data_IF_469203329899
#
_entry.id   IF_469203329899
#
_cell.length_a   1.000
_cell.length_b   1.000
_cell.length_c   1.000
_cell.angle_alpha   90.00
_cell.angle_beta   90.00
_cell.angle_gamma   90.00
#
_symmetry.space_group_name_H-M   'P 1'
#
loop_
_entity.id
_entity.type
_entity.pdbx_description
1 polymer ?
#
# COMPACT_ATOMS: atom_id res chain seq x y z
N UNK A 1 -1.99 45.82 6.31
CA UNK A 1 -2.71 45.10 6.55
C UNK A 1 -3.83 44.95 4.82
N UNK A 2 -4.82 45.88 4.74
CA UNK A 2 -5.48 45.86 3.85
C UNK A 2 -4.65 46.12 2.49
N UNK A 3 -3.27 46.75 2.23
CA UNK A 3 -3.22 46.61 0.93
C UNK A 3 -2.21 45.25 0.31
N UNK A 4 -2.10 44.47 1.70
CA UNK A 4 -1.20 42.91 1.23
C UNK A 4 -2.26 41.98 0.70
N UNK A 5 -4.06 42.12 1.08
CA UNK A 5 -4.79 41.33 1.07
C UNK A 5 -5.58 41.64 -0.17
N UNK A 6 -5.63 42.80 -0.89
CA UNK A 6 -6.14 43.12 -2.36
C UNK A 6 -5.16 42.66 -2.89
N UNK A 7 -3.90 42.78 -2.76
CA UNK A 7 -2.93 41.88 -3.95
C UNK A 7 -2.90 40.80 -3.85
N UNK A 8 -3.39 40.11 -2.79
CA UNK A 8 -2.99 38.31 -3.03
C UNK A 8 -4.75 38.04 -3.05
N UNK A 9 -5.62 38.49 -3.14
CA UNK A 9 -6.88 37.94 -3.58
C UNK A 9 -6.88 38.79 -5.35
N UNK A 10 -5.99 39.73 -6.23
CA UNK A 10 -5.73 39.57 -7.46
C UNK A 10 -4.95 38.95 -7.87
N UNK A 11 -4.01 38.53 -7.19
CA UNK A 11 -3.17 37.44 -7.41
C UNK A 11 -3.63 35.91 -7.75
N UNK A 12 -4.15 35.64 -6.22
CA UNK A 12 -5.40 34.52 -6.39
C UNK A 12 -6.76 34.43 -7.86
N UNK A 13 -7.15 35.62 -8.29
CA UNK A 13 -8.07 35.44 -9.07
C UNK A 13 -7.35 35.31 -10.51
N UNK A 14 -6.32 35.62 -10.82
CA UNK A 14 -5.16 35.75 -11.63
C UNK A 14 -4.96 34.45 -12.04
N UNK A 15 -4.04 33.86 -11.14
CA UNK A 15 -3.87 32.38 -11.32
C UNK A 15 -5.44 31.51 -11.46
N UNK A 16 -6.45 31.49 -10.65
CA UNK A 16 -7.80 30.81 -11.60
C UNK A 16 -8.04 31.56 -12.76
N UNK A 17 -7.77 32.37 -13.79
CA UNK A 17 -8.05 32.35 -14.74
C UNK A 17 -7.26 31.79 -15.77
N UNK A 18 -6.23 31.33 -15.37
CA UNK A 18 -4.91 30.86 -16.06
C UNK A 18 -5.64 29.70 -16.07
N UNK A 19 -5.33 29.08 -14.87
CA UNK A 19 -5.88 27.32 -14.63
C UNK A 19 -7.01 26.71 -15.65
N UNK A 20 -8.23 28.22 -15.04
CA UNK A 20 -9.44 27.52 -16.41
C UNK A 20 -9.32 27.94 -18.11
N UNK A 21 -7.87 28.58 -18.05
CA UNK A 21 -7.60 27.99 -19.49
C UNK A 21 -6.84 27.50 -19.64
N UNK A 22 -5.89 26.71 -18.74
CA UNK A 22 -5.40 25.03 -19.00
C UNK A 22 -6.42 24.46 -18.91
N UNK A 23 -7.25 24.44 -18.74
CA UNK A 23 -8.66 23.35 -18.43
C UNK A 23 -9.13 23.49 -19.82
N UNK A 24 -9.71 24.76 -20.38
CA UNK A 24 -9.79 24.40 -21.85
C UNK A 24 -9.18 24.04 -22.48
N UNK A 25 -7.95 23.90 -22.24
CA UNK A 25 -7.34 23.36 -23.50
C UNK A 25 -6.75 21.56 -23.19
N UNK A 26 -7.48 21.04 -22.25
CA UNK A 26 -6.72 19.75 -21.33
C UNK A 26 -5.76 19.72 -20.85
N UNK A 27 -5.19 20.36 -20.73
CA UNK A 27 -3.72 20.58 -20.04
C UNK A 27 -4.09 20.52 -18.02
N UNK A 28 -5.15 19.31 -17.98
CA UNK A 28 -5.63 19.20 -16.56
C UNK A 28 -4.15 18.99 -15.44
N UNK A 29 -3.26 18.70 -15.75
CA UNK A 29 -2.17 18.74 -14.70
C UNK A 29 -1.58 20.43 -14.30
N UNK A 30 -1.18 21.25 -15.61
CA UNK A 30 -0.56 22.40 -15.65
C UNK A 30 -2.15 23.63 -15.16
N UNK A 31 -3.13 23.33 -15.12
CA UNK A 31 -4.47 23.68 -14.65
C UNK A 31 -4.55 23.39 -12.78
N UNK A 32 -4.30 22.13 -12.61
CA UNK A 32 -4.63 21.92 -11.07
C UNK A 32 -3.23 22.40 -9.95
N UNK A 33 -2.25 22.54 -10.81
CA UNK A 33 -1.10 23.22 -10.09
C UNK A 33 -1.53 24.77 -10.03
N UNK A 34 -1.99 25.23 -10.79
CA UNK A 34 -2.20 26.91 -11.00
C UNK A 34 -3.38 27.11 -9.81
N UNK A 35 -4.10 26.27 -10.19
CA UNK A 35 -5.47 27.00 -9.00
C UNK A 35 -5.34 26.02 -7.60
N UNK A 36 -4.08 25.01 -7.19
CA UNK A 36 -3.96 24.96 -5.86
C UNK A 36 -2.71 26.03 -5.58
N UNK A 37 -1.78 26.53 -6.60
CA UNK A 37 -1.31 27.78 -5.82
C UNK A 37 -2.46 28.90 -5.80
N UNK A 38 -3.40 29.21 -6.50
CA UNK A 38 -4.52 30.24 -6.00
C UNK A 38 -5.10 30.12 -4.84
N UNK A 39 -5.07 28.71 -4.56
CA UNK A 39 -5.67 28.37 -2.97
C UNK A 39 -4.92 28.31 -2.03
N UNK A 40 -3.72 28.24 -2.18
CA UNK A 40 -2.18 28.67 -1.42
C UNK A 40 -2.62 30.00 -0.74
N UNK A 41 -2.52 30.97 -1.59
CA UNK A 41 -2.68 32.16 -1.35
C UNK A 41 -3.04 32.37 -0.89
N UNK A 42 -4.64 32.13 -1.19
CA UNK A 42 -6.08 32.20 -0.21
C UNK A 42 -5.73 32.10 1.17
N UNK A 43 -5.62 30.72 1.56
CA UNK A 43 -5.38 30.18 2.75
C UNK A 43 -4.41 31.38 3.31
N UNK A 44 -2.86 31.37 2.82
CA UNK A 44 -1.58 32.10 3.51
C UNK A 44 -2.22 32.98 4.01
N UNK A 45 -2.82 33.89 3.42
CA UNK A 45 -3.15 35.61 3.60
C UNK A 45 -4.33 35.36 4.67
N UNK A 46 -5.21 34.58 4.98
CA UNK A 46 -6.43 33.89 5.74
C UNK A 46 -7.66 35.58 4.85
N UNK A 47 -7.36 35.43 3.51
CA UNK A 47 -8.40 36.10 2.48
C UNK A 47 -10.26 35.70 2.72
N UNK A 48 -11.20 35.61 3.30
CA UNK A 48 -12.59 35.72 3.30
C UNK A 48 -13.37 36.31 2.26
N UNK A 49 -12.73 36.79 1.36
CA UNK A 49 -13.29 38.31 0.54
C UNK A 49 -14.44 37.46 -0.56
N UNK A 50 -15.77 37.59 -0.69
CA UNK A 50 -16.36 37.36 -1.45
C UNK A 50 -15.79 36.99 -2.90
N UNK A 51 -15.02 37.78 -4.05
CA UNK A 51 -14.29 37.86 -4.34
C UNK A 51 -14.02 36.35 -5.05
N UNK A 52 -12.93 35.80 -3.49
CA UNK A 52 -12.26 34.31 -3.70
C UNK A 52 -13.12 33.23 -3.75
N UNK A 53 -13.95 33.16 -4.06
CA UNK A 53 -15.20 32.21 -3.98
C UNK A 53 -15.13 31.64 -5.16
N UNK A 54 -14.90 32.44 -6.20
CA UNK A 54 -14.67 31.90 -7.92
C UNK A 54 -13.86 31.12 -7.61
N UNK A 55 -12.67 30.87 -7.13
CA UNK A 55 -11.22 30.19 -6.99
C UNK A 55 -12.11 29.24 -7.07
N UNK A 56 -12.28 28.89 -5.52
CA UNK A 56 -12.97 27.65 -5.10
C UNK A 56 -13.81 27.03 -6.11
N UNK A 57 -14.70 27.79 -6.62
CA UNK A 57 -15.98 27.16 -7.78
C UNK A 57 -14.42 26.81 -8.96
N UNK A 58 -13.99 27.44 -9.29
CA UNK A 58 -12.55 27.03 -10.31
C UNK A 58 -12.34 25.90 -9.87
N UNK A 59 -11.65 25.61 -8.70
CA UNK A 59 -10.66 24.43 -8.16
C UNK A 59 -11.98 23.15 -8.27
N UNK A 60 -13.07 23.29 -7.82
CA UNK A 60 -14.42 22.38 -8.03
C UNK A 60 -14.10 21.79 -9.33
N UNK A 61 -14.51 22.48 -10.23
CA UNK A 61 -14.34 21.88 -11.86
C UNK A 61 -13.29 21.21 -12.42
N UNK A 62 -11.80 21.99 -11.76
CA UNK A 62 -11.00 21.53 -12.68
C UNK A 62 -10.21 20.22 -11.76
N UNK A 63 -10.44 20.17 -10.88
CA UNK A 63 -10.28 18.84 -9.62
C UNK A 63 -11.52 17.52 -10.15
N UNK A 64 -12.57 18.28 -10.35
CA UNK A 64 -13.23 17.01 -11.33
C UNK A 64 -13.22 16.53 -12.28
N UNK A 65 -13.05 17.61 -13.41
CA UNK A 65 -12.67 17.51 -15.02
C UNK A 65 -11.26 16.43 -14.81
N UNK A 66 -10.56 16.58 -14.24
CA UNK A 66 -9.13 15.75 -13.62
C UNK A 66 -9.16 14.45 -13.64
N UNK A 67 -10.25 14.28 -12.66
CA UNK A 67 -10.09 12.71 -11.88
C UNK A 67 -11.62 11.76 -12.24
N UNK A 68 -12.62 12.77 -12.95
CA UNK A 68 -14.36 11.85 -13.65
C UNK A 68 -13.25 10.92 -14.01
N UNK A 69 -12.54 10.51 -14.83
CA UNK A 69 -12.43 9.19 -15.79
C UNK A 69 -11.59 8.10 -14.91
N UNK A 70 -10.65 8.74 -14.24
CA UNK A 70 -9.70 7.44 -13.50
C UNK A 70 -10.28 7.02 -11.89
N UNK A 71 -10.77 7.91 -11.22
CA UNK A 71 -11.10 7.79 -10.10
C UNK A 71 -12.24 8.57 -9.35
N UNK A 72 -13.26 8.26 -9.67
CA UNK A 72 -14.47 9.40 -9.36
C UNK A 72 -15.10 9.89 -8.25
N UNK A 73 -14.79 8.70 -7.69
CA UNK A 73 -14.88 9.31 -5.77
C UNK A 73 -14.44 10.29 -5.48
N UNK A 74 -12.92 10.31 -5.88
CA UNK A 74 -12.05 11.26 -5.56
C UNK A 74 -12.93 12.69 -6.27
N UNK A 75 -13.19 12.67 -7.14
CA UNK A 75 -13.22 13.69 -8.12
C UNK A 75 -14.53 14.36 -7.56
N UNK A 76 -15.66 13.46 -6.86
CA UNK A 76 -16.41 14.05 -6.35
C UNK A 76 -16.18 14.50 -5.14
N UNK A 77 -15.58 13.81 -4.06
CA UNK A 77 -15.32 14.20 -3.01
C UNK A 77 -14.06 16.40 -2.96
N UNK A 78 -13.54 16.23 -3.86
CA UNK A 78 -12.73 17.32 -4.38
C UNK A 78 -13.54 18.40 -4.48
N UNK A 79 -14.43 18.04 -5.74
CA UNK A 79 -15.58 18.75 -6.10
C UNK A 79 -16.21 19.54 -4.85
N UNK A 80 -16.74 18.66 -4.05
CA UNK A 80 -17.45 19.03 -3.21
C UNK A 80 -17.08 19.71 -1.75
N UNK A 81 -15.89 19.45 -1.88
CA UNK A 81 -15.04 20.48 -0.92
C UNK A 81 -14.78 21.78 -1.24
N UNK A 82 -14.66 21.82 -2.91
CA UNK A 82 -14.02 23.33 -2.94
C UNK A 82 -15.37 24.04 -3.16
N UNK A 83 -16.68 23.35 -3.62
CA UNK A 83 -17.72 23.86 -3.95
C UNK A 83 -18.98 24.09 -2.35
N UNK A 84 -18.14 23.74 -1.31
CA UNK A 84 -18.54 24.04 0.16
C UNK A 84 -17.88 25.12 0.82
N UNK A 85 -16.43 25.28 0.21
CA UNK A 85 -15.72 26.22 0.72
C UNK A 85 -16.18 27.66 -0.40
N UNK A 86 -16.65 27.93 -1.68
CA UNK A 86 -16.72 28.38 -2.34
C UNK A 86 -18.36 29.38 -1.60
N UNK A 87 -19.40 28.49 -1.26
CA UNK A 87 -20.70 28.63 -0.56
C UNK A 87 -20.66 28.82 0.51
N UNK A 88 -19.38 28.77 1.21
CA UNK A 88 -19.34 28.95 2.70
C UNK A 88 -18.93 30.76 2.76
N UNK A 89 -17.90 31.26 1.56
CA UNK A 89 -17.72 32.42 1.12
C UNK A 89 -18.89 33.76 0.75
N UNK A 90 -19.46 32.83 -0.42
CA UNK A 90 -20.25 33.02 -1.24
C UNK A 90 -21.74 32.45 -1.21
N UNK A 91 -22.47 32.37 -0.77
CA UNK A 91 -23.89 31.61 -0.49
C UNK A 91 -24.38 31.94 -2.47
N UNK A 92 -24.32 32.41 -3.01
CA UNK A 92 -24.78 32.67 -4.10
C UNK A 92 -24.07 32.42 -5.32
N UNK A 93 -22.61 31.55 -5.19
CA UNK A 93 -21.56 31.32 -5.55
C UNK A 93 -22.47 30.26 -6.85
N UNK A 94 -22.19 30.14 -8.25
CA UNK A 94 -22.32 29.30 -8.97
C UNK A 94 -21.68 28.99 -9.96
N UNK A 95 -21.53 27.51 -10.55
CA UNK A 95 -20.99 26.67 -11.41
C UNK A 95 -20.81 28.02 -12.89
N UNK A 96 -19.35 28.59 -13.47
CA UNK A 96 -20.07 29.37 -14.71
C UNK A 96 -20.83 28.54 -15.95
N UNK A 97 -21.58 28.99 -16.24
CA UNK A 97 -22.46 28.45 -17.55
C UNK A 97 -21.81 27.46 -18.63
N UNK A 98 -20.54 28.14 -18.78
CA UNK A 98 -19.58 26.77 -19.70
C UNK A 98 -19.09 25.28 -19.52
N UNK A 99 -18.87 25.22 -18.06
CA UNK A 99 -18.61 24.03 -17.04
C UNK A 99 -19.65 23.56 -16.70
N UNK A 100 -21.19 23.98 -16.59
CA UNK A 100 -22.14 23.71 -16.21
C UNK A 100 -22.58 21.82 -16.16
N UNK A 101 -22.63 21.42 -15.53
CA UNK A 101 -22.87 19.68 -15.92
C UNK A 101 -23.50 19.40 -14.72
N UNK A 102 -24.62 18.57 -15.38
CA UNK A 102 -25.74 17.69 -14.57
C UNK A 102 -24.79 17.30 -12.90
N UNK A 103 -24.06 16.57 -13.03
CA UNK A 103 -22.72 16.22 -12.19
C UNK A 103 -22.11 17.19 -11.28
N UNK A 104 -21.62 18.24 -12.01
CA UNK A 104 -21.31 19.40 -11.26
C UNK A 104 -22.33 19.99 -10.08
N UNK A 105 -23.66 20.31 -11.03
CA UNK A 105 -24.30 20.83 -10.08
C UNK A 105 -25.21 20.02 -9.07
N UNK A 106 -25.32 18.63 -9.29
CA UNK A 106 -25.83 17.68 -8.22
C UNK A 106 -24.36 18.22 -7.10
N UNK A 107 -22.92 17.95 -6.80
CA UNK A 107 -22.43 18.13 -6.50
C UNK A 107 -22.37 19.20 -5.35
N UNK A 108 -22.35 20.40 -6.40
CA UNK A 108 -22.91 21.89 -5.45
C UNK A 108 -23.84 21.83 -4.59
N UNK A 109 -25.07 21.23 -5.31
CA UNK A 109 -26.38 21.21 -4.80
C UNK A 109 -26.09 20.35 -3.61
N UNK A 110 -25.26 18.99 -3.17
CA UNK A 110 -24.98 18.69 -1.99
C UNK A 110 -24.33 19.82 -1.15
N UNK A 111 -23.00 20.47 -1.86
CA UNK A 111 -22.69 21.60 -0.67
C UNK A 111 -23.34 22.29 -0.18
N UNK A 112 -24.69 22.70 -1.27
CA UNK A 112 -25.40 23.95 -0.47
C UNK A 112 -26.59 23.71 0.43
N UNK A 113 -27.08 21.97 0.33
CA UNK A 113 -27.89 21.65 1.29
C UNK A 113 -27.20 21.42 2.92
N UNK A 114 -25.67 21.18 2.69
CA UNK A 114 -24.93 21.21 3.35
C UNK A 114 -24.50 22.11 4.65
N UNK A 115 -24.74 23.12 3.61
CA UNK A 115 -24.21 24.53 4.24
C UNK A 115 -25.96 25.04 4.95
N UNK A 116 -26.90 24.76 4.45
CA UNK A 116 -28.29 25.28 4.71
C UNK A 116 -28.45 24.21 6.01
N UNK A 117 -28.09 23.13 5.64
CA UNK A 117 -28.33 21.56 7.24
C UNK A 117 -27.54 22.78 8.33
N UNK A 118 -26.12 23.26 7.90
CA UNK A 118 -25.12 23.64 8.75
C UNK A 118 -25.49 25.04 9.84
N UNK A 119 -26.01 24.64 10.96
CA UNK A 119 -26.47 25.46 12.21
C UNK A 119 -25.43 27.44 12.20
N UNK A 120 -25.18 27.95 11.11
CA UNK A 120 -24.43 28.90 11.03
C UNK A 120 -25.03 30.27 11.43
N UNK A 121 -26.62 30.04 11.54
CA UNK A 121 -27.81 31.04 12.37
C UNK A 121 -27.77 30.58 13.45
N UNK A 122 -26.72 29.74 14.43
CA UNK A 122 -26.53 29.56 15.52
C UNK A 122 -25.04 30.10 16.15
N UNK A 123 -24.49 30.14 15.60
CA UNK A 123 -22.81 30.60 15.83
C UNK A 123 -23.06 32.17 16.46
N UNK A 124 -23.37 33.34 16.00
CA UNK A 124 -23.52 34.66 16.89
C UNK A 124 -23.98 34.25 18.26
N UNK A 125 -24.77 33.55 18.78
CA UNK A 125 -25.40 33.08 19.73
C UNK A 125 -24.29 32.28 20.92
N UNK A 126 -23.61 31.62 20.46
CA UNK A 126 -22.19 30.67 20.83
C UNK A 126 -21.08 31.44 21.06
N UNK A 127 -21.26 32.86 21.05
CA UNK A 127 -19.58 33.46 21.65
C UNK A 127 -19.67 33.88 22.59
N UNK A 128 -18.66 33.65 23.71
CA UNK A 128 -18.85 33.24 25.24
C UNK A 128 -19.31 31.85 25.54
N UNK A 129 -19.83 31.26 24.75
CA UNK A 129 -20.09 29.67 25.41
C UNK A 129 -19.17 28.53 25.61
N UNK A 130 -18.61 27.73 26.27
CA UNK A 130 -17.54 26.77 25.83
C UNK A 130 -18.51 25.91 25.73
N UNK A 131 -17.70 25.31 24.30
CA UNK A 131 -18.22 23.45 23.86
C UNK A 131 -18.30 22.77 24.51
N UNK A 132 -19.29 22.07 24.23
CA UNK A 132 -20.03 20.78 25.50
C UNK A 132 -19.89 19.20 24.74
N UNK A 133 -19.00 18.46 25.23
CA UNK A 133 -19.21 17.13 24.39
C UNK A 133 -20.30 16.19 25.83
N UNK A 134 -21.22 15.66 24.97
CA UNK A 134 -22.25 14.42 25.73
C UNK A 134 -21.70 13.32 25.23
N UNK A 135 -21.25 12.41 26.75
CA UNK A 135 -21.12 10.80 26.14
C UNK A 135 -21.14 10.09 26.88
N UNK A 136 -21.69 8.98 26.61
CA UNK A 136 -22.21 7.75 27.31
C UNK A 136 -21.18 6.53 27.30
N UNK A 137 -20.63 6.22 28.72
CA UNK A 137 -19.55 5.75 28.93
C UNK A 137 -19.77 4.52 28.30
N UNK A 138 -19.08 3.28 27.90
CA UNK A 138 -18.76 1.96 27.15
C UNK A 138 -18.53 1.24 28.72
N UNK A 139 -19.70 0.87 29.32
CA UNK A 139 -18.66 0.13 30.64
C UNK A 139 -17.91 -1.62 30.18
N UNK A 140 -18.66 -1.89 29.18
CA UNK A 140 -17.99 -3.67 29.04
C UNK A 140 -18.33 -3.71 27.14
N UNK A 141 -17.31 -4.07 27.16
CA UNK A 141 -17.42 -4.91 25.42
C UNK A 141 -16.84 -6.68 24.83
N UNK A 142 -16.82 -7.05 24.30
CA UNK A 142 -16.54 -8.02 24.19
C UNK A 142 -15.05 -8.11 23.42
N UNK A 143 -14.14 -9.15 23.94
CA UNK A 143 -12.42 -9.13 23.42
C UNK A 143 -12.52 -9.27 22.21
N UNK A 144 -11.47 -8.84 21.35
CA UNK A 144 -11.63 -9.01 20.47
C UNK A 144 -12.63 -8.58 19.27
N UNK A 145 -14.02 -7.30 19.90
CA UNK A 145 -14.55 -6.75 18.73
C UNK A 145 -14.51 -5.47 19.08
N UNK A 146 -14.80 -4.76 17.58
CA UNK A 146 -14.84 -3.12 17.65
C UNK A 146 -15.45 -2.61 19.21
N UNK A 147 -15.10 -1.53 19.61
CA UNK A 147 -15.99 -0.81 20.69
C UNK A 147 -15.91 0.55 19.99
N UNK A 148 -17.15 0.59 19.45
CA UNK A 148 -17.93 2.41 18.75
C UNK A 148 -18.23 3.09 19.50
N UNK A 149 -17.48 4.16 20.19
CA UNK A 149 -17.46 5.21 20.66
C UNK A 149 -18.00 6.41 19.85
N UNK A 150 -19.34 6.62 20.47
CA UNK A 150 -20.29 7.53 20.27
C UNK A 150 -20.38 8.86 20.84
N UNK A 151 -20.38 10.25 20.47
CA UNK A 151 -20.13 11.32 21.40
C UNK A 151 -21.29 12.38 20.66
N UNK A 152 -21.83 13.04 21.40
CA UNK A 152 -22.72 13.93 20.90
C UNK A 152 -21.84 15.51 21.05
N UNK A 153 -21.67 16.42 19.98
CA UNK A 153 -20.83 17.77 20.18
C UNK A 153 -21.40 18.76 19.18
N UNK A 154 -22.10 19.15 19.70
CA UNK A 154 -23.05 20.59 19.22
C UNK A 154 -21.92 21.02 18.45
N UNK A 155 -22.49 21.62 17.25
CA UNK A 155 -21.73 22.34 16.36
C UNK A 155 -20.94 23.65 16.78
N UNK A 156 -19.76 24.45 17.26
CA UNK A 156 -19.05 24.94 17.92
C UNK A 156 -18.07 25.99 17.16
N UNK A 157 -17.78 27.18 16.94
CA UNK A 157 -16.90 27.91 16.25
C UNK A 157 -15.58 27.21 16.85
N UNK A 158 -15.24 27.51 18.65
CA UNK A 158 -13.62 26.66 18.56
C UNK A 158 -13.60 25.28 18.19
N UNK A 159 -14.50 24.51 18.27
CA UNK A 159 -14.26 22.82 17.91
C UNK A 159 -13.83 22.63 16.43
N UNK A 160 -12.44 22.08 16.25
CA UNK A 160 -11.81 21.78 15.18
C UNK A 160 -11.59 20.54 14.58
N UNK A 161 -11.31 19.62 15.98
CA UNK A 161 -11.05 18.01 15.91
C UNK A 161 -12.03 17.31 17.48
N UNK A 162 -12.66 16.54 17.15
CA UNK A 162 -12.51 15.73 18.11
C UNK A 162 -12.12 14.12 18.06
N UNK A 163 -11.31 14.05 19.51
CA UNK A 163 -10.38 13.20 18.92
C UNK A 163 -10.69 11.90 20.39
N UNK A 164 -10.40 10.57 20.04
CA UNK A 164 -10.52 9.58 21.41
C UNK A 164 -9.19 8.73 21.13
N UNK A 165 -8.92 9.72 22.71
CA UNK A 165 -7.78 8.54 23.21
C UNK A 165 -7.70 7.62 24.00
N UNK A 166 -7.21 6.53 23.88
CA UNK A 166 -7.74 4.96 24.39
C UNK A 166 -6.30 4.21 24.69
N UNK A 167 -6.50 3.41 25.62
CA UNK A 167 -5.04 2.42 25.82
C UNK A 167 -5.58 1.66 26.53
N UNK A 168 -4.52 0.58 26.38
CA UNK A 168 -5.10 -0.93 26.92
C UNK A 168 -4.17 -1.35 27.80
N UNK A 169 -5.31 -2.07 28.69
CA UNK A 169 -4.73 -2.73 30.09
C UNK A 169 -4.11 -1.15 31.12
N UNK A 170 -3.34 -1.72 32.10
CA UNK A 170 -2.34 -0.76 32.59
C UNK A 170 -1.04 -0.63 31.71
N UNK A 171 -0.79 -0.25 30.40
CA UNK A 171 -0.08 0.03 29.88
C UNK A 171 0.17 1.86 29.89
N UNK A 172 1.45 2.29 29.77
CA UNK A 172 1.32 3.95 29.80
C UNK A 172 1.37 4.40 28.89
N UNK A 173 0.43 5.15 28.34
CA UNK A 173 0.19 5.96 27.21
C UNK A 173 -1.15 5.87 26.59
N UNK A 174 -1.32 6.76 25.72
CA UNK A 174 -2.90 6.71 25.03
C UNK A 174 -2.31 6.65 23.47
N UNK A 175 -3.25 6.24 22.18
CA UNK A 175 -3.02 6.34 21.20
C UNK A 175 -4.38 7.29 20.82
N UNK A 176 -4.59 8.09 19.86
CA UNK A 176 -5.55 8.75 19.17
C UNK A 176 -6.13 8.36 18.08
N UNK A 177 -7.48 8.59 18.07
CA UNK A 177 -7.81 8.33 17.03
C UNK A 177 -9.20 9.50 16.82
N UNK A 178 -9.34 10.52 15.69
CA UNK A 178 -10.11 11.47 14.90
C UNK A 178 -11.50 10.57 14.77
N UNK A 179 -12.55 10.50 15.36
CA UNK A 179 -13.94 10.69 15.23
C UNK A 179 -14.55 11.68 14.19
N UNK A 180 -15.30 10.74 13.61
CA UNK A 180 -15.84 10.67 12.12
C UNK A 180 -17.33 11.37 12.18
N UNK A 181 -17.67 12.73 11.89
CA UNK A 181 -19.52 12.62 11.84
C UNK A 181 -19.98 11.89 11.26
N UNK A 182 -21.10 11.48 12.37
CA UNK A 182 -21.76 9.92 11.98
C UNK A 182 -22.85 10.77 10.72
N UNK A 183 -22.96 8.96 9.61
CA UNK A 183 -23.75 9.76 8.74
C UNK A 183 -25.27 10.00 9.16
N UNK A 184 -25.70 9.27 10.31
CA UNK A 184 -27.40 9.06 10.33
C UNK A 184 -27.68 9.95 11.39
N UNK A 185 -26.87 10.31 12.95
CA UNK A 185 -27.48 11.41 13.48
C UNK A 185 -26.72 12.60 13.62
N UNK A 186 -26.95 13.88 13.65
CA UNK A 186 -26.82 15.41 13.33
C UNK A 186 -25.88 15.39 14.84
N UNK A 187 -24.86 16.11 14.54
CA UNK A 187 -23.77 16.63 15.54
C UNK A 187 -23.53 15.33 16.33
N UNK A 188 -23.83 14.12 16.27
CA UNK A 188 -22.98 13.01 16.57
C UNK A 188 -21.49 12.41 15.94
N UNK A 189 -20.84 12.10 16.41
CA UNK A 189 -19.50 11.32 15.76
C UNK A 189 -18.77 10.44 16.27
N UNK A 190 -18.59 9.56 15.42
CA UNK A 190 -17.97 7.99 16.07
C UNK A 190 -16.86 7.85 15.79
N UNK A 191 -15.96 7.17 16.66
CA UNK A 191 -14.76 6.59 16.73
C UNK A 191 -14.58 4.98 17.03
N UNK A 192 -13.86 3.98 16.29
CA UNK A 192 -14.18 2.75 16.37
C UNK A 192 -12.51 2.72 17.10
N UNK A 193 -12.71 1.94 18.45
CA UNK A 193 -11.73 1.39 18.95
C UNK A 193 -11.62 -0.12 17.98
N UNK A 194 -10.74 -0.20 17.61
CA UNK A 194 -10.28 -1.94 16.42
C UNK A 194 -10.82 -2.85 17.61
N UNK A 195 -11.44 -4.24 17.19
CA UNK A 195 -10.91 -5.22 18.05
C UNK A 195 -9.47 -5.65 18.20
N UNK A 196 -8.56 -5.49 18.02
CA UNK A 196 -7.32 -5.62 17.20
C UNK A 196 -6.49 -4.79 18.69
N UNK A 197 -7.40 -3.77 19.01
CA UNK A 197 -7.08 -2.68 20.26
C UNK A 197 -7.83 -3.21 21.60
N UNK A 198 -8.58 -3.44 21.42
CA UNK A 198 -9.47 -4.46 22.42
C UNK A 198 -8.56 -6.06 22.73
N UNK A 199 -7.87 -6.54 22.97
CA UNK A 199 -7.64 -7.92 23.32
C UNK A 199 -7.28 -7.85 24.72
N UNK A 200 -6.98 -6.71 25.10
CA UNK A 200 -6.79 -7.06 26.72
C UNK A 200 -8.04 -7.32 27.77
N UNK A 201 -7.73 -7.75 29.14
CA UNK A 201 -8.75 -7.13 30.04
C UNK A 201 -9.74 -6.12 29.97
N UNK A 202 -8.69 -5.09 29.96
CA UNK A 202 -9.65 -3.27 29.85
C UNK A 202 -8.99 -2.70 28.83
N UNK A 203 -10.05 -1.71 28.25
CA UNK A 203 -9.73 -0.42 27.37
C UNK A 203 -9.69 0.38 28.31
N UNK A 204 -9.05 1.53 28.08
CA UNK A 204 -9.30 2.71 28.61
C UNK A 204 -9.17 3.95 28.17
N UNK A 205 -10.35 4.88 28.29
CA UNK A 205 -10.31 6.12 27.02
C UNK A 205 -10.56 7.28 27.53
N UNK A 206 -10.67 8.15 27.03
CA UNK A 206 -11.30 9.34 27.06
C UNK A 206 -11.40 10.47 25.49
N UNK A 207 -12.02 11.67 25.97
CA UNK A 207 -12.51 12.25 24.82
C UNK A 207 -12.22 13.95 24.81
N UNK A 208 -11.47 14.44 23.66
CA UNK A 208 -11.16 15.92 23.94
C UNK A 208 -11.68 16.29 22.15
N UNK A 209 -12.15 17.68 22.37
CA UNK A 209 -12.35 18.40 21.03
C UNK A 209 -10.82 19.63 21.28
N UNK A 210 -10.65 19.81 20.19
CA UNK A 210 -9.49 20.29 19.81
C UNK A 210 -9.59 21.81 19.30
N UNK A 211 -9.23 23.36 19.16
CA UNK A 211 -9.12 24.35 18.18
C UNK A 211 -8.27 23.90 17.48
N UNK A 212 -8.17 25.03 16.28
CA UNK A 212 -6.96 24.67 15.32
C UNK A 212 -5.77 24.82 15.59
N UNK A 213 -5.34 25.56 16.92
CA UNK A 213 -4.22 25.14 17.54
C UNK A 213 -3.69 24.89 18.14
N UNK A 214 -4.74 23.20 18.47
CA UNK A 214 -4.66 22.01 18.99
C UNK A 214 -4.50 22.52 20.89
N UNK A 215 -5.50 23.50 20.80
CA UNK A 215 -5.55 23.33 22.60
C UNK A 215 -7.09 22.61 22.95
N UNK A 216 -7.31 21.92 23.99
CA UNK A 216 -8.07 21.55 24.66
C UNK A 216 -9.26 22.42 24.81
N UNK A 217 -10.61 22.27 24.22
CA UNK A 217 -12.13 23.53 24.46
C UNK A 217 -12.62 22.60 25.30
N UNK A 218 -13.19 21.42 25.31
CA UNK A 218 -13.76 20.28 25.66
C UNK A 218 -13.44 19.03 25.83
N UNK A 219 -13.81 18.37 27.13
CA UNK A 219 -13.25 16.85 27.22
C UNK A 219 -14.67 16.46 27.63
N UNK A 220 -13.95 14.78 27.87
CA UNK A 220 -15.27 13.94 28.72
C UNK A 220 -13.98 13.03 29.17
N UNK A 221 -14.11 12.80 30.65
CA UNK A 221 -13.09 12.03 31.29
C UNK A 221 -11.53 13.03 30.80
N UNK A 222 -10.34 12.26 31.55
CA UNK A 222 -9.14 12.90 31.39
C UNK A 222 -7.87 11.83 31.59
N UNK A 223 -6.78 11.64 31.29
CA UNK A 223 -5.42 10.68 31.50
C UNK A 223 -5.82 10.32 32.74
N UNK A 224 -5.85 10.95 33.55
CA UNK A 224 -6.06 10.76 35.06
C UNK A 224 -7.14 9.86 36.01
N UNK A 225 -8.40 10.20 35.37
CA UNK A 225 -9.48 9.50 35.35
C UNK A 225 -10.30 8.96 34.24
N UNK A 226 -9.64 8.16 33.43
CA UNK A 226 -10.57 7.81 31.99
C UNK A 226 -11.45 6.63 32.33
N UNK A 227 -12.17 7.06 31.17
CA UNK A 227 -13.57 5.74 31.10
C UNK A 227 -12.99 4.24 30.99
N UNK A 228 -13.46 3.52 31.26
CA UNK A 228 -12.84 1.90 31.83
C UNK A 228 -14.18 0.99 31.37
N UNK A 229 -13.65 0.65 30.03
CA UNK A 229 -14.14 -0.57 29.05
C UNK A 229 -14.11 -1.92 29.67
N UNK A 230 -15.03 -2.65 30.61
CA UNK A 230 -14.31 -3.79 30.77
C UNK A 230 -14.53 -4.89 29.62
N UNK A 231 -13.65 -5.45 28.96
CA UNK A 231 -13.38 -6.81 28.12
C UNK A 231 -13.61 -7.85 28.54
N UNK A 232 -14.67 -8.96 28.44
CA UNK A 232 -15.21 -10.05 28.30
C UNK A 232 -15.29 -11.24 27.14
N UNK A 233 -15.39 -12.15 27.56
CA UNK A 233 -15.19 -13.49 26.56
C UNK A 233 -13.98 -13.88 26.08
N UNK A 234 -13.57 -14.62 25.17
CA UNK A 234 -12.79 -15.55 24.64
C UNK A 234 -12.25 -14.68 22.90
N UNK A 235 -11.20 -14.63 22.79
CA UNK A 235 -11.14 -13.89 21.15
C UNK A 235 -10.56 -14.78 20.45
N UNK A 236 -11.63 -14.81 19.61
CA UNK A 236 -11.71 -15.68 18.09
C UNK A 236 -11.54 -14.87 16.97
N UNK A 237 -10.05 -15.63 16.45
CA UNK A 237 -9.14 -14.70 15.25
C UNK A 237 -9.78 -13.41 14.98
N UNK A 238 -9.30 -12.81 14.18
CA UNK A 238 -9.08 -11.42 13.26
C UNK A 238 -9.54 -11.65 12.51
N UNK A 239 -10.91 -11.26 11.56
CA UNK A 239 -11.00 -11.04 10.11
C UNK A 239 -10.54 -10.39 9.47
N UNK A 240 -10.25 -10.56 8.14
CA UNK A 240 -8.63 -9.97 7.14
C UNK A 240 -9.23 -8.87 6.47
N UNK A 241 -10.99 -8.28 6.79
CA UNK A 241 -11.55 -7.15 6.78
C UNK A 241 -10.85 -5.65 8.00
N UNK A 242 -10.83 -6.33 9.33
CA UNK A 242 -10.39 -6.20 10.50
C UNK A 242 -8.78 -5.49 9.94
N UNK A 243 -8.09 -6.52 9.15
CA UNK A 243 -6.57 -6.89 9.44
C UNK A 243 -6.36 -5.48 8.06
N UNK A 244 -6.86 -5.35 7.04
CA UNK A 244 -6.86 -4.44 6.24
C UNK A 244 -7.21 -2.68 6.75
N UNK A 245 -8.04 -2.60 7.35
CA UNK A 245 -8.60 -1.48 7.50
C UNK A 245 -7.68 -0.96 9.04
N UNK A 246 -6.81 -1.55 9.44
CA UNK A 246 -5.57 -1.02 10.45
C UNK A 246 -4.30 -0.62 9.95
N UNK A 247 -4.05 -1.46 8.83
CA UNK A 247 -2.25 -1.38 8.15
C UNK A 247 -2.60 -1.34 7.07
N UNK A 248 -3.61 -0.89 6.29
CA UNK A 248 -3.51 -0.93 4.60
C UNK A 248 -2.98 -2.05 3.90
N UNK A 249 -3.54 -2.11 2.10
CA UNK A 249 -2.78 -3.18 1.88
C UNK A 249 -1.24 -2.97 1.68
N UNK A 250 -0.56 -4.03 2.09
CA UNK A 250 0.83 -3.92 1.96
C UNK A 250 1.35 -3.15 0.27
N UNK A 251 2.12 -2.23 0.57
CA UNK A 251 2.38 -1.21 -0.79
C UNK A 251 3.61 -2.49 -1.09
N UNK A 252 3.96 -2.77 -0.70
CA UNK A 252 5.34 -3.88 -1.28
C UNK A 252 5.75 -5.22 -0.68
N UNK A 253 6.45 -5.98 -0.92
CA UNK A 253 6.83 -7.27 -0.46
C UNK A 253 8.24 -7.57 -0.59
N UNK A 254 8.62 -8.23 -0.30
CA UNK A 254 10.75 -8.86 0.19
C UNK A 254 10.54 -9.94 0.28
N UNK A 255 10.51 -10.77 -0.45
CA UNK A 255 10.77 -12.33 0.01
C UNK A 255 12.24 -12.86 0.14
N UNK A 256 12.89 -13.69 0.78
CA UNK A 256 14.02 -14.38 0.74
C UNK A 256 13.76 -16.09 1.18
N UNK A 257 13.57 -17.01 -0.12
CA UNK A 257 13.65 -18.21 0.11
C UNK A 257 14.68 -19.08 -0.43
N UNK A 258 14.68 -20.48 0.06
CA UNK A 258 15.47 -20.97 0.33
C UNK A 258 14.76 -21.95 -1.21
N UNK A 259 15.61 -22.71 -1.63
CA UNK A 259 14.52 -23.73 -3.16
C UNK A 259 15.60 -24.56 -3.24
N UNK A 260 14.74 -25.84 -4.25
CA UNK A 260 15.84 -26.85 -4.30
C UNK A 260 14.70 -27.28 -6.18
N UNK A 261 15.53 -28.06 -6.83
CA UNK A 261 14.76 -28.12 -8.45
C UNK A 261 15.31 -29.56 -8.62
N UNK A 262 14.15 -29.78 -9.83
CA UNK A 262 14.28 -30.33 -10.52
C UNK A 262 14.10 -30.72 -12.33
N UNK A 263 14.64 -30.40 -13.24
CA UNK A 263 14.64 -30.52 -14.77
C UNK A 263 14.57 -31.60 -15.40
N UNK A 264 13.90 -31.13 -16.78
CA UNK A 264 14.07 -32.10 -17.92
C UNK A 264 15.26 -31.57 -18.50
N UNK A 265 16.64 -32.05 -19.19
CA UNK A 265 17.28 -31.72 -19.23
C UNK A 265 18.13 -32.48 -20.77
N UNK A 266 18.53 -31.71 -22.00
CA UNK A 266 19.04 -32.46 -23.10
C UNK A 266 19.87 -31.55 -24.03
N UNK A 267 20.47 -32.08 -24.59
CA UNK A 267 20.82 -31.06 -25.76
C UNK A 267 22.95 -30.44 -25.94
N UNK A 268 22.93 -29.70 -25.87
CA UNK A 268 24.88 -29.63 -25.62
C UNK A 268 25.11 -28.64 -24.43
N UNK A 269 25.67 -29.52 -23.45
CA UNK A 269 26.49 -28.77 -22.47
C UNK A 269 27.97 -28.43 -22.24
N UNK A 270 28.58 -27.91 -21.45
CA UNK A 270 29.70 -27.55 -21.45
C UNK A 270 30.11 -28.19 -19.91
N UNK A 271 30.69 -29.51 -20.40
CA UNK A 271 31.48 -29.92 -19.23
C UNK A 271 32.42 -29.16 -18.07
N UNK A 272 32.32 -29.01 -17.25
CA UNK A 272 33.03 -28.42 -16.19
C UNK A 272 33.85 -29.58 -15.65
N UNK A 273 35.58 -29.69 -16.54
CA UNK A 273 36.48 -30.78 -15.67
C UNK A 273 37.08 -30.05 -14.87
N UNK A 274 37.03 -31.21 -14.06
CA UNK A 274 37.96 -31.03 -12.50
C UNK A 274 39.13 -31.07 -12.18
N UNK A 275 39.96 -31.27 -13.90
CA UNK A 275 40.86 -31.77 -14.07
C UNK A 275 41.94 -30.47 -13.95
N UNK A 276 43.48 -30.27 -12.79
CA UNK A 276 44.16 -29.12 -12.54
C UNK A 276 44.82 -28.76 -13.75
N UNK A 277 45.03 -29.47 -15.09
CA UNK A 277 45.61 -29.03 -16.21
C UNK A 277 44.21 -28.26 -16.61
N UNK A 278 44.52 -27.16 -17.16
CA UNK A 278 43.76 -26.14 -17.64
C UNK A 278 44.09 -27.19 -19.57
N UNK A 279 42.98 -26.97 -19.49
CA UNK A 279 42.65 -27.44 -20.97
C UNK A 279 43.05 -26.97 -22.21
N UNK A 280 44.25 -27.12 -22.48
CA UNK A 280 44.96 -26.39 -23.78
C UNK A 280 44.54 -26.42 -24.92
N UNK A 281 42.73 -25.77 -24.83
CA UNK A 281 41.83 -26.14 -25.76
C UNK A 281 40.48 -25.45 -25.07
N UNK A 282 38.92 -25.41 -26.01
CA UNK A 282 38.42 -24.97 -25.95
C UNK A 282 37.44 -26.30 -25.30
N UNK A 283 36.85 -25.82 -24.05
CA UNK A 283 35.71 -26.95 -23.07
C UNK A 283 35.53 -27.58 -23.74
N UNK A 284 35.48 -28.89 -23.83
CA UNK A 284 34.62 -29.67 -25.09
C UNK A 284 32.89 -29.96 -25.08
N UNK A 285 32.01 -29.32 -26.11
CA UNK A 285 30.66 -29.17 -25.37
C UNK A 285 30.28 -30.61 -25.30
N UNK A 286 29.79 -31.66 -24.60
CA UNK A 286 29.05 -32.56 -24.36
C UNK A 286 27.46 -32.67 -24.52
N UNK A 287 27.38 -33.96 -25.86
CA UNK A 287 26.12 -34.14 -25.95
C UNK A 287 25.23 -34.91 -24.80
N UNK A 288 24.34 -34.40 -24.06
CA UNK A 288 23.55 -34.66 -22.87
C UNK A 288 22.22 -35.66 -23.42
N UNK A 289 21.82 -37.03 -23.16
CA UNK A 289 20.94 -37.68 -23.12
C UNK A 289 19.51 -36.77 -22.62
N UNK A 290 18.61 -36.54 -23.29
CA UNK A 290 17.65 -36.51 -22.52
C UNK A 290 16.95 -37.11 -21.01
N UNK A 291 16.96 -36.12 -19.86
CA UNK A 291 16.43 -36.99 -18.56
C UNK A 291 15.97 -36.22 -17.60
N UNK A 292 15.87 -36.77 -16.45
CA UNK A 292 15.41 -36.29 -15.50
C UNK A 292 16.86 -35.07 -14.50
N UNK A 293 17.39 -34.41 -14.20
CA UNK A 293 18.66 -33.99 -13.02
C UNK A 293 18.02 -33.21 -12.24
N UNK A 294 18.25 -33.59 -10.93
CA UNK A 294 18.20 -32.57 -10.14
C UNK A 294 19.17 -31.64 -10.24
N UNK A 295 18.52 -30.34 -9.48
CA UNK A 295 19.43 -29.48 -9.37
C UNK A 295 19.79 -28.86 -7.86
N UNK A 296 20.80 -28.35 -7.92
CA UNK A 296 21.57 -28.29 -6.71
C UNK A 296 20.35 -26.84 -5.30
N UNK A 297 20.67 -26.89 -4.43
CA UNK A 297 20.09 -25.92 -3.52
C UNK A 297 20.45 -24.38 -4.03
N UNK A 298 19.21 -23.62 -4.06
CA UNK A 298 19.49 -22.33 -4.71
C UNK A 298 18.48 -21.04 -3.36
N UNK A 299 19.21 -20.01 -3.51
CA UNK A 299 18.60 -18.60 -2.77
C UNK A 299 18.08 -18.13 -3.86
N UNK A 300 16.74 -17.40 -3.64
CA UNK A 300 15.81 -16.40 -4.62
C UNK A 300 15.20 -15.28 -3.62
N UNK A 301 15.13 -14.29 -3.82
CA UNK A 301 15.00 -13.01 -3.66
C UNK A 301 13.85 -12.18 -4.61
N UNK A 302 13.26 -11.93 -4.03
CA UNK A 302 12.27 -10.98 -4.59
C UNK A 302 11.74 -9.50 -4.03
N UNK A 303 11.40 -8.71 -4.73
CA UNK A 303 11.16 -7.52 -4.62
C UNK A 303 9.66 -7.56 -5.45
N UNK A 304 8.59 -7.36 -4.86
CA UNK A 304 7.40 -7.25 -5.38
C UNK A 304 6.41 -5.73 -4.49
N UNK A 305 5.66 -5.12 -6.12
CA UNK A 305 4.75 -4.06 -5.45
C UNK A 305 3.32 -4.47 -5.94
N UNK A 306 2.53 -3.96 -5.20
CA UNK A 306 1.23 -4.71 -5.39
C UNK A 306 0.47 -3.34 -6.08
N UNK A 307 -0.46 -3.59 -6.88
CA UNK A 307 -0.84 -2.70 -8.10
C UNK A 307 -2.47 -3.01 -7.72
N UNK A 308 -3.00 -2.05 -8.47
CA UNK A 308 -4.43 -2.34 -7.93
C UNK A 308 -4.96 -3.24 -9.11
N UNK A 309 -6.65 -4.21 -8.82
CA UNK A 309 -6.71 -5.21 -9.23
C UNK A 309 -6.30 -6.58 -8.63
N UNK A 310 -5.72 -6.13 -7.76
CA UNK A 310 -5.02 -7.79 -7.41
C UNK A 310 -3.99 -7.90 -8.25
N UNK A 311 -2.89 -7.27 -8.81
CA UNK A 311 -1.67 -7.62 -9.64
C UNK A 311 -0.55 -7.31 -8.63
N UNK A 312 0.21 -7.86 -8.81
CA UNK A 312 1.65 -7.09 -8.41
C UNK A 312 2.73 -7.19 -9.67
N UNK A 313 3.88 -6.48 -9.03
CA UNK A 313 4.92 -6.23 -10.47
C UNK A 313 5.86 -5.96 -9.53
N UNK A 314 7.34 -6.81 -10.08
CA UNK A 314 8.46 -6.85 -9.50
C UNK A 314 9.53 -7.46 -9.97
N UNK A 315 10.74 -7.93 -9.21
CA UNK A 315 11.94 -8.48 -9.50
C UNK A 315 12.13 -9.58 -8.80
N UNK A 316 13.25 -10.19 -9.06
CA UNK A 316 13.63 -11.72 -8.68
C UNK A 316 15.11 -11.44 -8.98
N UNK A 317 15.75 -12.18 -8.13
CA UNK A 317 16.90 -13.07 -8.22
C UNK A 317 17.27 -14.22 -7.79
N UNK A 318 17.94 -15.16 -8.32
CA UNK A 318 17.94 -16.59 -7.95
C UNK A 318 19.07 -17.45 -8.24
N UNK A 319 20.19 -17.21 -6.89
CA UNK A 319 21.48 -17.53 -7.05
C UNK A 319 21.63 -19.15 -6.67
N UNK A 320 22.29 -19.84 -7.64
CA UNK A 320 23.06 -21.37 -7.32
C UNK A 320 24.53 -21.55 -7.09
N UNK A 321 24.96 -22.15 -5.83
CA UNK A 321 26.19 -21.97 -5.47
C UNK A 321 25.99 -23.80 -4.87
N UNK A 322 27.28 -23.89 -5.86
CA UNK A 322 27.74 -26.08 -5.68
C UNK A 322 28.87 -25.44 -5.77
N UNK A 323 29.40 -26.64 -4.52
CA UNK A 323 30.54 -26.76 -4.04
C UNK A 323 30.72 -28.23 -5.15
N UNK A 324 32.15 -28.33 -5.96
CA UNK A 324 32.64 -29.53 -6.72
C UNK A 324 33.82 -30.12 -5.76
N UNK A 325 33.72 -30.71 -5.25
CA UNK A 325 35.01 -31.70 -4.42
C UNK A 325 35.49 -32.48 -5.96
N UNK A 326 36.87 -32.48 -6.03
CA UNK A 326 37.60 -33.54 -7.24
C UNK A 326 37.75 -34.92 -6.43
N UNK A 327 37.95 -36.05 -7.29
CA UNK A 327 38.08 -37.12 -6.61
C UNK A 327 39.75 -37.06 -7.00
N UNK A 328 40.54 -37.43 -5.44
CA UNK A 328 42.07 -38.00 -5.64
C UNK A 328 42.48 -38.61 -6.83
N UNK A 329 43.11 -37.90 -7.75
CA UNK A 329 44.06 -38.94 -8.22
C UNK A 329 45.27 -39.68 -7.64
N UNK A 330 45.37 -40.74 -7.61
CA UNK A 330 46.41 -41.47 -7.41
C UNK A 330 47.02 -41.03 -5.77
N UNK A 331 45.81 -41.06 -4.58
CA UNK A 331 46.15 -41.15 -3.50
C UNK A 331 46.94 -39.82 -2.39
N UNK A 332 47.46 -38.93 -3.72
CA UNK A 332 46.85 -36.98 -2.70
C UNK A 332 46.63 -36.65 -2.45
N UNK A 333 46.01 -35.82 -1.47
CA UNK A 333 45.27 -35.39 -0.40
C UNK A 333 44.21 -34.43 -1.64
N UNK A 334 43.17 -34.80 -1.31
CA UNK A 334 41.98 -33.72 -1.51
C UNK A 334 41.79 -32.45 -0.94
N UNK A 335 42.80 -31.77 -2.01
CA UNK A 335 42.61 -29.97 -1.77
C UNK A 335 41.77 -29.32 -2.56
N UNK A 336 41.06 -28.80 -2.58
CA UNK A 336 40.31 -27.13 -3.17
C UNK A 336 38.91 -27.71 -3.43
N UNK A 337 37.63 -27.52 -3.06
CA UNK A 337 36.15 -27.46 -3.47
C UNK A 337 36.33 -26.18 -4.51
N UNK A 338 35.94 -26.13 -6.07
CA UNK A 338 35.67 -25.09 -6.94
C UNK A 338 34.39 -25.06 -6.68
N UNK A 339 33.58 -23.57 -5.94
CA UNK A 339 32.74 -23.07 -6.03
C UNK A 339 32.05 -22.66 -7.57
N UNK A 340 31.09 -23.37 -8.12
CA UNK A 340 30.41 -22.54 -9.15
C UNK A 340 29.32 -22.26 -9.24
N UNK A 341 29.06 -21.08 -9.64
CA UNK A 341 27.94 -19.57 -8.96
C UNK A 341 27.28 -19.85 -10.83
N UNK A 342 25.58 -19.77 -10.60
CA UNK A 342 24.77 -19.53 -11.62
C UNK A 342 23.75 -17.98 -10.88
N UNK A 343 23.29 -17.45 -11.57
CA UNK A 343 22.43 -16.83 -11.40
C UNK A 343 21.75 -16.02 -12.16
N UNK A 344 20.25 -16.59 -12.44
CA UNK A 344 18.90 -15.96 -12.76
C UNK A 344 18.31 -14.93 -12.53
N UNK A 345 17.77 -13.81 -12.98
CA UNK A 345 17.18 -12.42 -13.06
C UNK A 345 16.59 -12.20 -13.61
N UNK A 346 15.29 -11.19 -12.67
CA UNK A 346 14.18 -11.26 -14.13
C UNK A 346 13.30 -10.25 -13.46
N UNK A 347 12.11 -9.56 -14.00
CA UNK A 347 10.53 -9.31 -13.86
C UNK A 347 9.85 -10.27 -13.53
N UNK A 348 8.68 -10.27 -12.47
CA UNK A 348 7.87 -10.89 -12.36
C UNK A 348 6.72 -10.43 -12.36
N UNK A 349 5.50 -11.14 -13.23
CA UNK A 349 3.89 -10.11 -12.93
C UNK A 349 2.98 -11.12 -12.18
N UNK A 350 2.55 -10.73 -11.46
CA UNK A 350 1.48 -11.75 -10.32
C UNK A 350 -0.19 -11.37 -10.55
N UNK A 351 -1.21 -12.52 -10.06
CA UNK A 351 -2.63 -12.29 -10.06
C UNK A 351 -2.35 -12.42 -8.41
N UNK A 352 -3.16 -12.05 -7.53
CA UNK A 352 -3.73 -12.75 -6.60
C UNK A 352 -4.54 -13.25 -6.59
N UNK A 353 -4.92 -14.21 -7.08
CA UNK A 353 -6.30 -14.93 -7.21
C UNK A 353 -6.80 -15.49 -5.97
N UNK A 354 -6.08 -15.73 -4.84
CA UNK A 354 -6.77 -15.39 -3.38
C UNK A 354 -6.17 -14.11 -3.11
N UNK A 355 -6.72 -12.63 -3.16
CA UNK A 355 -5.73 -11.73 -2.58
C UNK A 355 -6.13 -11.09 -0.84
N UNK A 356 -6.70 -12.15 0.04
CA UNK A 356 -7.14 -11.87 0.68
C UNK A 356 -6.15 -12.78 2.48
N UNK A 357 -6.00 -11.90 3.40
CA UNK A 357 -4.52 -12.17 4.32
C UNK A 357 -5.61 -13.03 5.35
N UNK A 358 -5.47 -14.35 5.97
CA UNK A 358 -3.95 -14.13 5.92
C UNK A 358 -3.74 -15.62 5.00
N UNK A 359 -3.91 -15.97 4.10
CA UNK A 359 -3.72 -16.94 3.28
C UNK A 359 -4.34 -16.60 1.37
N UNK A 360 -2.91 -15.85 1.02
CA UNK A 360 -2.83 -15.49 -0.16
C UNK A 360 -2.45 -16.75 -1.19
N UNK A 361 -3.22 -17.04 -2.53
CA UNK A 361 -2.74 -17.66 -3.85
C UNK A 361 -2.35 -16.74 -4.66
N UNK A 362 -1.14 -16.84 -5.48
CA UNK A 362 -1.07 -16.49 -6.75
C UNK A 362 -0.79 -17.36 -7.92
N UNK A 363 -1.15 -16.54 -8.86
CA UNK A 363 -0.29 -17.06 -10.44
C UNK A 363 0.88 -16.33 -10.65
N UNK A 364 1.32 -16.32 -11.71
CA UNK A 364 2.14 -15.40 -12.28
C UNK A 364 3.28 -15.91 -13.82
N UNK A 365 3.75 -14.69 -14.07
CA UNK A 365 4.82 -14.97 -15.24
C UNK A 365 5.72 -14.52 -15.06
N UNK A 366 6.78 -15.14 -14.71
CA UNK A 366 8.50 -14.53 -15.01
C UNK A 366 8.71 -14.35 -16.58
N UNK A 367 9.88 -13.24 -16.80
CA UNK A 367 10.67 -13.29 -17.76
C UNK A 367 11.57 -12.95 -17.42
N UNK A 368 12.78 -13.16 -17.97
CA UNK A 368 14.43 -13.14 -17.30
C UNK A 368 15.71 -13.10 -17.81
N UNK A 369 16.79 -13.00 -17.41
CA UNK A 369 18.28 -13.37 -18.23
C UNK A 369 19.19 -14.86 -17.13
N UNK A 370 19.34 -15.13 -17.72
CA UNK A 370 20.38 -15.87 -16.69
C UNK A 370 20.61 -17.86 -16.95
N UNK A 371 21.34 -18.42 -16.36
CA UNK A 371 21.48 -19.95 -16.28
C UNK A 371 21.09 -20.59 -14.78
N UNK A 372 21.00 -21.86 -15.14
CA UNK A 372 20.72 -22.78 -13.95
C UNK A 372 21.93 -23.85 -14.10
N UNK A 373 22.40 -24.57 -12.77
CA UNK A 373 22.84 -26.11 -12.88
C UNK A 373 22.06 -27.14 -12.38
N UNK A 374 22.14 -27.82 -13.55
CA UNK A 374 21.79 -29.45 -13.50
C UNK A 374 23.05 -30.49 -12.72
N UNK A 375 22.44 -31.66 -12.20
CA UNK A 375 23.21 -32.55 -11.94
C UNK A 375 22.91 -33.74 -13.08
N UNK A 376 24.08 -33.74 -13.83
CA UNK A 376 23.17 -35.31 -14.80
C UNK A 376 24.05 -36.35 -14.88
N UNK A 377 23.91 -37.46 -15.17
CA UNK A 377 24.77 -38.87 -15.16
C UNK A 377 24.84 -38.62 -16.89
N UNK A 378 26.36 -38.75 -16.73
CA UNK A 378 26.96 -38.52 -18.50
C UNK A 378 27.41 -39.76 -19.28
N UNK A 379 26.98 -41.24 -18.29
CA UNK A 379 27.23 -42.67 -19.05
C UNK A 379 28.70 -42.54 -19.83
N UNK A 380 30.09 -43.51 -18.93
CA UNK A 380 30.40 -44.37 -18.88
C UNK A 380 31.90 -43.99 -18.30
N UNK A 381 32.49 -45.42 -17.20
CA UNK A 381 33.95 -45.18 -16.68
C UNK A 381 33.77 -43.92 -15.95
N UNK A 382 33.76 -43.62 -14.68
CA UNK A 382 34.24 -43.00 -13.48
C UNK A 382 32.60 -42.18 -12.21
N UNK A 383 33.06 -42.77 -11.64
CA UNK A 383 31.94 -42.76 -10.40
C UNK A 383 31.35 -41.16 -10.01
N UNK A 384 31.31 -40.52 -11.45
CA UNK A 384 30.99 -39.02 -10.70
C UNK A 384 30.11 -38.40 -11.50
N UNK A 385 28.75 -37.92 -10.89
CA UNK A 385 27.97 -36.87 -11.60
C UNK A 385 28.66 -35.53 -11.93
N UNK A 386 28.50 -35.70 -13.32
CA UNK A 386 28.68 -34.43 -14.19
C UNK A 386 27.47 -33.27 -13.79
N UNK A 387 28.45 -32.16 -13.38
CA UNK A 387 27.21 -31.09 -12.94
C UNK A 387 27.71 -30.06 -14.70
N UNK A 388 25.99 -30.17 -14.55
CA UNK A 388 26.17 -29.30 -16.34
C UNK A 388 25.79 -27.69 -15.86
N UNK A 389 26.01 -26.82 -16.89
CA UNK A 389 25.34 -25.55 -17.07
C UNK A 389 24.18 -25.70 -17.84
N UNK A 390 23.00 -25.52 -17.48
CA UNK A 390 21.54 -25.23 -18.33
C UNK A 390 21.95 -23.51 -18.96
N UNK A 391 22.24 -23.44 -19.60
CA UNK A 391 22.50 -22.31 -20.63
C UNK A 391 20.94 -21.87 -21.62
N UNK A 392 20.53 -20.48 -21.05
CA UNK A 392 19.62 -19.79 -21.54
C UNK A 392 19.66 -18.58 -21.47
N UNK A 393 20.52 -17.61 -22.13
CA UNK A 393 20.11 -15.92 -21.81
C UNK A 393 18.93 -15.89 -21.65
N UNK A 394 18.35 -16.27 -22.05
CA UNK A 394 16.82 -15.76 -21.83
C UNK A 394 15.80 -17.06 -21.10
N UNK A 395 14.74 -16.57 -20.47
CA UNK A 395 13.91 -17.87 -19.61
C UNK A 395 12.71 -17.07 -19.45
N UNK A 396 11.45 -17.78 -19.81
CA UNK A 396 10.05 -17.54 -19.16
C UNK A 396 9.69 -18.76 -17.97
N UNK A 397 9.01 -18.46 -17.05
CA UNK A 397 8.51 -18.95 -16.03
C UNK A 397 6.93 -18.72 -15.85
N UNK A 398 5.91 -19.73 -16.09
CA UNK A 398 4.94 -19.78 -15.13
C UNK A 398 4.89 -20.22 -13.38
N UNK A 399 4.58 -19.02 -12.60
CA UNK A 399 4.99 -19.98 -11.40
C UNK A 399 3.25 -19.65 -10.72
N UNK A 400 3.10 -20.21 -9.84
CA UNK A 400 2.12 -20.55 -8.50
C UNK A 400 2.80 -20.24 -7.03
N UNK A 401 2.08 -19.53 -6.33
CA UNK A 401 2.70 -19.13 -4.83
C UNK A 401 1.37 -19.34 -4.42
N UNK A 402 1.99 -19.61 -2.74
CA UNK A 402 1.06 -19.40 -1.41
C UNK A 402 1.80 -18.66 0.04
N UNK A 403 1.27 -17.59 0.04
CA UNK A 403 1.66 -16.98 1.38
C UNK A 403 0.85 -16.61 2.46
N UNK A 404 1.41 -17.26 3.69
CA UNK A 404 0.87 -17.44 4.68
C UNK A 404 1.25 -16.25 5.47
N UNK A 405 0.46 -14.81 6.21
CA UNK A 405 0.59 -14.10 6.58
C UNK A 405 0.50 -14.24 8.13
N UNK A 406 1.51 -14.14 8.93
CA UNK A 406 1.06 -14.62 10.71
C UNK A 406 1.76 -13.49 11.79
N UNK A 407 2.33 -12.69 10.93
CA UNK A 407 2.46 -10.88 11.91
C UNK A 407 2.28 -9.77 10.60
N UNK A 408 1.67 -8.83 11.02
CA UNK A 408 1.26 -7.52 9.87
C UNK A 408 2.68 -7.05 9.26
N UNK A 409 3.80 -7.87 9.40
CA UNK A 409 5.26 -7.58 8.40
C UNK A 409 5.54 -8.22 7.78
N UNK A 410 5.41 -9.72 8.33
CA UNK A 410 6.00 -10.69 8.66
C UNK A 410 5.08 -12.12 8.31
N UNK A 411 5.41 -12.93 6.84
CA UNK A 411 4.66 -14.33 6.64
C UNK A 411 5.73 -14.82 5.72
N UNK A 412 4.86 -16.31 5.68
CA UNK A 412 5.96 -17.27 4.94
C UNK A 412 5.30 -17.46 3.38
N UNK A 413 6.27 -17.82 2.61
CA UNK A 413 6.39 -17.65 1.33
C UNK A 413 6.28 -18.75 0.38
N UNK A 414 5.34 -19.89 -0.19
CA UNK A 414 5.90 -21.16 -0.78
C UNK A 414 5.76 -20.80 -2.24
N UNK A 415 6.60 -20.96 -3.22
CA UNK A 415 6.56 -20.67 -4.42
C UNK A 415 7.28 -21.89 -5.06
N UNK A 416 6.24 -22.23 -6.39
CA UNK A 416 7.25 -23.21 -7.48
C UNK A 416 6.98 -22.37 -8.75
N UNK A 417 7.68 -22.39 -9.25
CA UNK A 417 8.19 -21.65 -10.59
C UNK A 417 8.28 -22.68 -11.19
N UNK A 418 8.21 -22.24 -12.80
CA UNK A 418 8.54 -23.66 -13.99
C UNK A 418 9.53 -22.97 -14.92
N UNK A 419 10.60 -22.82 -14.79
CA UNK A 419 12.09 -21.83 -16.09
C UNK A 419 11.74 -22.29 -17.14
N UNK A 420 11.34 -22.13 -18.43
CA UNK A 420 11.94 -22.41 -20.12
C UNK A 420 12.91 -21.83 -20.44
N UNK A 421 14.24 -22.03 -20.69
CA UNK A 421 15.55 -21.60 -21.11
C UNK A 421 15.08 -21.57 -22.43
N UNK A 422 15.59 -20.48 -23.39
CA UNK A 422 15.83 -20.37 -24.49
C UNK A 422 17.84 -19.61 -25.12
N UNK A 423 18.00 -20.40 -26.35
CA UNK A 423 16.88 -20.63 -27.41
C UNK A 423 17.06 -22.10 -27.63
N UNK A 424 18.10 -22.58 -26.46
CA UNK A 424 18.05 -24.31 -26.70
C UNK A 424 17.40 -25.03 -26.55
N UNK A 425 16.88 -26.06 -27.02
CA UNK A 425 15.99 -27.17 -27.22
C UNK A 425 15.65 -27.68 -26.08
N UNK A 426 14.83 -27.17 -25.42
CA UNK A 426 14.01 -27.65 -24.37
C UNK A 426 14.84 -28.21 -23.21
N UNK A 427 15.28 -27.28 -22.34
CA UNK A 427 15.23 -26.81 -20.96
C UNK A 427 14.58 -26.49 -19.85
N UNK A 428 13.63 -27.09 -19.07
CA UNK A 428 12.60 -27.00 -18.39
C UNK A 428 13.18 -27.06 -17.06
N UNK A 429 12.43 -26.51 -16.29
CA UNK A 429 12.74 -27.40 -15.23
C UNK A 429 11.74 -26.81 -13.47
N UNK A 430 11.78 -27.13 -12.29
CA UNK A 430 10.98 -26.93 -11.42
C UNK A 430 11.09 -26.49 -10.42
N UNK A 431 11.26 -25.27 -10.12
CA UNK A 431 12.13 -24.32 -8.87
C UNK A 431 10.95 -24.39 -7.89
N UNK A 432 11.21 -25.27 -6.64
CA UNK A 432 9.92 -25.39 -5.19
C UNK A 432 10.78 -24.28 -4.47
N UNK A 433 10.51 -23.17 -4.30
CA UNK A 433 11.39 -21.91 -3.60
C UNK A 433 10.12 -22.15 -1.98
N UNK A 434 11.27 -22.07 -0.95
CA UNK A 434 10.34 -21.26 0.36
C UNK A 434 10.72 -20.88 1.23
N UNK A 435 10.20 -19.58 2.25
CA UNK A 435 11.29 -18.91 3.12
C UNK A 435 10.39 -17.59 3.58
N UNK A 436 10.49 -16.75 4.55
CA UNK A 436 9.75 -15.28 4.88
C UNK A 436 9.83 -14.68 3.73
N UNK A 437 8.94 -13.73 3.86
CA UNK A 437 8.48 -12.68 3.08
C UNK A 437 7.95 -11.52 4.14
N UNK A 438 8.39 -10.21 4.04
CA UNK A 438 8.22 -8.86 4.62
C UNK A 438 7.55 -8.06 3.60
N UNK A 439 6.20 -7.49 4.51
CA UNK A 439 5.10 -6.56 3.83
C UNK A 439 5.41 -5.22 4.52
N UNK A 440 5.16 -4.30 3.76
CA UNK A 440 5.49 -2.69 3.99
C UNK A 440 4.48 -2.30 3.52
#
# INVERSE_FOLDING_TARGET
MAFAQSDAITQAANLAVEAMGDYDFLELDSADEKIMNAVQIIEQNGVTDPKVAAVYVAQGVISYGRFKDSAKSIADDRAFSAFLKALTINPDAQIPSDYQTSELEAIMERARKTIASSPKASIAALAGVKPTISHKGVATSQRCTPIEINANVPAHPDVYRVLVYYGVDDVRGYDSIEMKPSADVKDDFVAIITGLAAQGAKVRYFIEATNREGDVVARVADEAHPITTMLTGECVGFTSEELALKYGDPIAQVSIMVGTAMGIVGGSGRKQSLTYTKPSGPHPEVTISRGVAPMPLHLRGSVVFNLPADLQLGAYIRGQVINIVGEPNNGSEVESAKVVGNIMAGVTLRYLAISRQPYRLYVGLEAGWGGANATVDAGSSSNFKSIYIIKGPFHIAPEIGFLWTFHKNIGLAVELAVPIHFPDKINAHFDLSVGPYFQF
#
